data_IF_349684339187
#
_entry.id   IF_349684339187
#
_cell.length_a   1.000
_cell.length_b   1.000
_cell.length_c   1.000
_cell.angle_alpha   90.00
_cell.angle_beta   90.00
_cell.angle_gamma   90.00
#
_symmetry.space_group_name_H-M   'P 1'
#
loop_
_entity.id
_entity.type
_entity.pdbx_description
1 polymer ?
#
# COMPACT_ATOMS: atom_id res chain seq x y z
N UNK A 1 6.38 -2.24 13.55
CA UNK A 1 5.72 -0.93 13.21
C UNK A 1 5.25 0.00 14.61
N UNK A 2 4.82 1.21 14.17
CA UNK A 2 4.15 1.89 15.69
C UNK A 2 2.53 1.38 16.04
N UNK A 3 2.25 1.59 17.09
CA UNK A 3 0.75 1.77 17.10
C UNK A 3 -0.36 1.97 16.21
N UNK A 4 0.43 3.70 15.65
CA UNK A 4 -0.57 4.36 15.13
C UNK A 4 -0.43 4.05 13.53
N UNK A 5 0.35 2.68 13.30
CA UNK A 5 0.67 2.40 11.76
C UNK A 5 -0.31 2.33 10.61
N UNK A 6 -1.57 1.57 11.36
CA UNK A 6 -2.85 1.23 10.72
C UNK A 6 -3.42 2.40 10.19
N UNK A 7 -4.00 3.74 11.78
CA UNK A 7 -4.21 4.84 11.25
C UNK A 7 -3.07 5.65 9.85
N UNK A 8 -2.05 6.02 9.80
CA UNK A 8 -1.75 6.35 9.08
C UNK A 8 -1.17 5.87 7.78
N UNK A 9 -1.36 4.19 7.80
CA UNK A 9 -2.06 3.56 6.13
C UNK A 9 -2.95 4.35 5.65
N UNK A 10 -3.96 4.18 6.34
CA UNK A 10 -5.63 4.32 5.72
C UNK A 10 -5.51 6.03 5.38
N UNK A 11 -4.96 7.01 6.07
CA UNK A 11 -4.82 8.32 5.51
C UNK A 11 -4.08 8.49 4.53
N UNK A 12 -3.16 7.85 4.38
CA UNK A 12 -2.12 7.64 3.51
C UNK A 12 -2.56 7.15 1.92
N UNK A 13 -3.27 6.07 2.07
CA UNK A 13 -4.05 5.13 1.02
C UNK A 13 -5.22 6.29 0.63
N UNK A 14 -5.78 7.14 1.47
CA UNK A 14 -7.33 7.49 1.09
C UNK A 14 -6.99 9.01 0.63
N UNK A 15 -5.44 9.65 0.68
CA UNK A 15 -4.76 10.71 0.06
C UNK A 15 -4.32 10.44 -1.08
N UNK A 16 -3.37 9.56 -1.48
CA UNK A 16 -2.92 9.15 -2.76
C UNK A 16 -2.74 7.63 -2.40
N UNK A 17 -3.52 7.13 -3.79
CA UNK A 17 -3.88 5.52 -3.47
C UNK A 17 -3.01 4.90 -4.66
N UNK A 18 -2.35 4.01 -3.86
CA UNK A 18 -1.26 2.99 -4.33
C UNK A 18 -1.62 1.95 -5.50
N UNK A 19 -2.80 1.84 -5.94
CA UNK A 19 -3.12 0.71 -7.10
C UNK A 19 -2.49 0.71 -8.62
N UNK A 20 -2.06 -0.37 -8.71
CA UNK A 20 -1.34 -0.82 -10.29
C UNK A 20 -1.85 -1.39 -10.99
N UNK A 21 -2.34 -1.18 -12.20
CA UNK A 21 -2.64 -2.34 -13.13
C UNK A 21 -1.43 -2.63 -13.96
N UNK A 22 -0.87 -3.62 -13.92
CA UNK A 22 -0.19 -4.46 -15.14
C UNK A 22 -1.27 -5.44 -16.23
N UNK A 23 -0.89 -5.62 -17.13
CA UNK A 23 -1.72 -6.16 -18.25
C UNK A 23 -2.17 -7.75 -17.64
N UNK A 24 -1.47 -8.37 -16.67
CA UNK A 24 -1.60 -9.53 -16.14
C UNK A 24 -1.86 -9.65 -14.83
N UNK A 25 -1.63 -9.03 -14.09
CA UNK A 25 -1.59 -8.14 -12.78
C UNK A 25 -1.94 -7.17 -12.21
N UNK A 26 -2.91 -6.80 -11.00
CA UNK A 26 -3.33 -5.99 -10.46
C UNK A 26 -2.83 -6.01 -8.92
N UNK A 27 -1.70 -4.82 -8.57
CA UNK A 27 -1.46 -5.05 -7.49
C UNK A 27 -1.17 -3.82 -6.87
N UNK A 28 -1.27 -3.72 -5.32
CA UNK A 28 -1.37 -2.66 -4.82
C UNK A 28 -0.26 -2.25 -3.53
N UNK A 29 0.35 -1.25 -3.75
CA UNK A 29 1.62 -1.08 -2.80
C UNK A 29 1.31 -0.41 -1.32
N UNK A 30 0.49 -0.27 -0.31
CA UNK A 30 0.49 0.04 0.41
C UNK A 30 1.87 0.53 1.39
N UNK A 31 1.58 1.82 1.62
CA UNK A 31 3.04 2.21 2.42
C UNK A 31 2.53 3.45 3.50
N UNK A 32 3.27 3.85 4.38
CA UNK A 32 2.89 4.80 5.43
C UNK A 32 4.30 5.58 5.11
N UNK A 33 4.17 7.09 5.66
CA UNK A 33 5.44 7.64 6.19
C UNK A 33 6.47 7.02 7.32
N UNK A 34 8.11 7.39 6.84
CA UNK A 34 8.77 7.31 7.91
C UNK A 34 8.31 6.92 9.30
N UNK A 35 7.80 7.78 9.61
CA UNK A 35 7.36 7.93 11.24
C UNK A 35 7.35 7.30 12.03
N UNK A 36 5.74 6.03 11.01
CA UNK A 36 4.84 5.41 11.70
C UNK A 36 6.02 3.61 11.37
N UNK A 37 7.03 3.91 11.05
CA UNK A 37 7.96 2.22 10.59
C UNK A 37 8.88 2.33 11.40
N UNK A 38 9.30 1.37 12.33
CA UNK A 38 10.34 1.61 13.60
C UNK A 38 11.22 0.82 13.03
N UNK A 39 11.65 -0.36 11.83
CA UNK A 39 11.89 -1.33 11.32
C UNK A 39 11.57 -1.31 9.69
N UNK A 40 12.65 -1.15 9.04
CA UNK A 40 11.90 -1.25 7.70
C UNK A 40 11.65 -2.82 7.16
N UNK A 41 10.54 -2.72 6.49
CA UNK A 41 10.15 -4.24 5.85
C UNK A 41 9.63 -4.45 4.30
N UNK A 42 9.55 -5.30 4.11
CA UNK A 42 8.67 -5.78 2.78
C UNK A 42 7.74 -7.25 3.49
N UNK A 43 6.36 -7.03 2.55
CA UNK A 43 5.18 -8.05 3.37
C UNK A 43 4.25 -8.20 1.67
N UNK A 44 4.46 -9.36 1.64
CA UNK A 44 3.78 -9.89 0.69
C UNK A 44 1.93 -10.72 0.98
N UNK A 45 0.76 -10.16 0.73
CA UNK A 45 -0.18 -10.46 0.88
C UNK A 45 -0.90 -10.67 -0.16
N UNK A 46 -1.22 -11.63 -0.15
CA UNK A 46 -2.51 -12.25 -1.52
C UNK A 46 -3.80 -12.69 -0.31
N UNK A 47 -4.71 -12.34 -0.71
CA UNK A 47 -6.40 -12.52 -0.02
C UNK A 47 -7.04 -13.48 -0.80
N UNK A 48 -7.95 -14.00 -0.52
CA UNK A 48 -8.70 -15.16 -0.85
C UNK A 48 -9.72 -14.34 -2.02
N UNK A 49 -10.38 -13.40 -1.13
CA UNK A 49 -11.46 -12.48 -2.73
C UNK A 49 -10.41 -11.11 -2.98
N UNK A 50 -11.18 -10.44 -3.68
CA UNK A 50 -11.24 -9.22 -4.37
C UNK A 50 -11.04 -8.32 -3.59
N UNK A 51 -10.06 -6.90 -3.23
CA UNK A 51 -10.30 -6.27 -2.41
C UNK A 51 -10.77 -4.37 -3.49
N UNK A 52 -11.70 -3.80 -2.97
CA UNK A 52 -11.68 -2.65 -3.81
C UNK A 52 -10.69 -1.68 -3.32
N UNK A 53 -10.13 -0.84 -4.38
CA UNK A 53 -9.33 0.03 -4.54
C UNK A 53 -8.98 1.11 -4.84
N UNK A 54 -8.10 1.91 -5.74
CA UNK A 54 -8.19 2.77 -6.24
C UNK A 54 -6.83 3.29 -7.29
N UNK A 55 -6.73 3.43 -8.50
CA UNK A 55 -5.21 3.71 -8.92
C UNK A 55 -4.41 4.63 -8.68
N UNK A 56 -3.45 4.34 -8.57
CA UNK A 56 -2.17 5.48 -8.18
C UNK A 56 -2.53 6.76 -9.17
N UNK A 57 -2.37 6.43 -10.10
CA UNK A 57 -2.24 8.02 -11.42
C UNK A 57 -3.54 8.82 -11.98
N UNK A 58 -4.75 7.92 -11.57
CA UNK A 58 -5.84 8.70 -11.45
C UNK A 58 -7.19 8.58 -11.07
N UNK A 59 -6.71 7.66 -10.01
CA UNK A 59 -7.79 7.58 -9.08
C UNK A 59 -8.77 6.46 -9.55
N UNK A 60 -8.98 5.84 -10.59
CA UNK A 60 -9.79 5.33 -10.95
C UNK A 60 -10.17 3.99 -10.13
N UNK A 61 -11.43 3.91 -10.04
CA UNK A 61 -11.58 2.42 -9.14
C UNK A 61 -10.78 1.07 -9.63
N UNK A 62 -10.43 0.30 -9.07
CA UNK A 62 -10.01 -1.06 -9.57
C UNK A 62 -10.19 -2.00 -8.36
N UNK A 63 -9.69 -3.30 -8.43
CA UNK A 63 -10.28 -4.52 -7.45
C UNK A 63 -8.96 -5.18 -7.39
N UNK A 64 -8.07 -5.71 -6.61
CA UNK A 64 -7.00 -6.53 -6.18
C UNK A 64 -7.05 -7.26 -5.38
N UNK A 65 -5.97 -8.70 -5.44
CA UNK A 65 -6.00 -9.40 -4.31
C UNK A 65 -4.90 -9.46 -4.20
N UNK A 66 -3.77 -8.47 -4.07
CA UNK A 66 -2.34 -8.74 -4.49
C UNK A 66 -1.61 -7.74 -4.00
N UNK A 67 -1.35 -7.36 -2.77
CA UNK A 67 -0.80 -6.42 -1.98
C UNK A 67 0.89 -6.28 -1.63
N UNK A 68 1.77 -5.41 -2.02
CA UNK A 68 3.33 -5.67 -1.74
C UNK A 68 2.97 -4.35 -0.10
N UNK A 69 3.21 -4.16 1.01
CA UNK A 69 3.19 -3.87 2.03
C UNK A 69 4.79 -3.42 2.18
N UNK A 70 5.04 -1.89 1.86
CA UNK A 70 6.40 -1.23 1.97
C UNK A 70 6.48 -0.30 3.59
N UNK A 71 7.36 -0.80 4.43
CA UNK A 71 7.75 -0.25 5.78
C UNK A 71 9.42 0.76 5.21
N UNK A 72 9.05 1.65 4.76
CA UNK A 72 10.23 2.58 4.20
C UNK A 72 10.89 3.40 5.61
N UNK A 73 12.15 3.16 6.23
CA UNK A 73 12.49 4.37 7.59
C UNK A 73 13.05 5.26 6.35
N UNK A 74 14.35 5.18 5.67
CA UNK A 74 15.02 5.82 5.14
C UNK A 74 14.91 6.21 3.76
N UNK A 75 14.00 7.13 3.20
CA UNK A 75 13.99 7.19 2.08
C UNK A 75 15.15 7.73 0.92
N UNK A 76 16.01 8.51 1.57
CA UNK A 76 17.21 8.64 0.79
C UNK A 76 18.34 7.98 1.38
N UNK A 77 18.68 6.84 1.18
CA UNK A 77 19.48 5.36 0.93
C UNK A 77 19.51 4.52 -0.06
#
# INVERSE_FOLDING_TARGET
VRSDYKQGLQLRENKFPTGLIFPELKLALPHVDPEFVLKPFIYVVRTNSKIPWRQMGDMQQMTTRNFLFLGIKEPSQ
#
